data_IF_482396899783
#
_entry.id   IF_482396899783
#
_cell.length_a   1.000
_cell.length_b   1.000
_cell.length_c   1.000
_cell.angle_alpha   90.00
_cell.angle_beta   90.00
_cell.angle_gamma   90.00
#
_symmetry.space_group_name_H-M   'P 1'
#
loop_
_entity.id
_entity.type
_entity.pdbx_description
1 polymer ?
#
# COMPACT_ATOMS: atom_id res chain seq x y z
N UNK A 1 52.38 31.41 -12.81
CA UNK A 1 50.72 31.26 -12.85
C UNK A 1 50.41 29.12 -13.52
N UNK A 2 50.84 29.43 -14.79
CA UNK A 2 50.56 27.86 -15.19
C UNK A 2 50.77 26.77 -14.97
N UNK A 3 51.89 26.11 -14.37
CA UNK A 3 52.19 24.88 -13.48
C UNK A 3 51.20 24.81 -12.38
N UNK A 4 50.75 25.48 -11.29
CA UNK A 4 49.51 25.42 -10.51
C UNK A 4 48.39 24.88 -11.40
N UNK A 5 47.67 25.81 -12.32
CA UNK A 5 46.36 25.55 -13.03
C UNK A 5 46.74 24.31 -14.07
N UNK A 6 47.90 23.72 -14.22
CA UNK A 6 47.71 22.39 -14.80
C UNK A 6 47.47 21.24 -14.30
N UNK A 7 48.00 21.17 -12.97
CA UNK A 7 48.12 20.20 -11.54
C UNK A 7 46.63 20.65 -11.12
N UNK A 8 45.75 21.48 -11.33
CA UNK A 8 44.34 21.49 -10.56
C UNK A 8 43.64 20.59 -11.66
N UNK A 9 43.50 20.86 -13.19
CA UNK A 9 43.08 20.53 -14.20
C UNK A 9 43.31 18.93 -13.94
N UNK A 10 44.27 18.76 -13.88
CA UNK A 10 44.81 17.14 -13.86
C UNK A 10 44.21 16.36 -12.85
N UNK A 11 44.31 17.28 -11.31
CA UNK A 11 43.85 16.45 -10.09
C UNK A 11 42.08 16.38 -10.33
N UNK A 12 41.47 17.75 -11.17
CA UNK A 12 40.20 17.26 -11.26
C UNK A 12 40.10 16.20 -11.97
N UNK A 13 40.88 16.29 -13.31
CA UNK A 13 40.17 15.20 -14.23
C UNK A 13 40.42 14.03 -13.36
N UNK A 14 41.94 13.70 -12.69
CA UNK A 14 41.90 12.12 -11.78
C UNK A 14 40.54 12.01 -10.98
N UNK A 15 40.02 12.91 -10.30
CA UNK A 15 39.04 12.63 -9.53
C UNK A 15 37.94 12.36 -9.87
N UNK A 16 37.17 12.88 -11.45
CA UNK A 16 36.11 12.64 -12.21
C UNK A 16 36.52 11.29 -12.74
N UNK A 17 37.48 10.32 -13.34
CA UNK A 17 37.73 9.24 -13.58
C UNK A 17 37.46 8.60 -12.56
N UNK A 18 38.34 8.01 -11.27
CA UNK A 18 38.03 7.90 -10.19
C UNK A 18 35.94 7.64 -9.84
N UNK A 19 35.46 8.96 -10.00
CA UNK A 19 34.25 8.69 -9.70
C UNK A 19 33.11 7.86 -10.77
N UNK A 20 34.07 7.99 -12.17
CA UNK A 20 33.25 7.19 -12.99
C UNK A 20 33.56 5.83 -13.13
N UNK A 21 34.14 5.42 -13.06
CA UNK A 21 35.03 3.95 -12.46
C UNK A 21 34.03 3.22 -11.37
N UNK A 22 34.06 4.18 -10.01
CA UNK A 22 33.16 3.73 -8.92
C UNK A 22 31.72 3.45 -9.53
N UNK A 23 31.27 4.67 -9.88
CA UNK A 23 29.74 4.61 -10.82
C UNK A 23 29.59 3.40 -11.12
N UNK A 24 30.65 2.96 -12.86
CA UNK A 24 30.66 2.18 -13.38
C UNK A 24 30.73 0.85 -12.26
N UNK A 25 31.52 0.64 -12.20
CA UNK A 25 31.90 -0.67 -10.21
C UNK A 25 30.38 -0.68 -9.80
N UNK A 26 29.58 0.06 -9.58
CA UNK A 26 28.56 0.10 -8.45
C UNK A 26 27.16 -0.30 -9.30
N UNK A 27 27.31 0.03 -11.32
CA UNK A 27 26.26 -0.58 -12.22
C UNK A 27 26.75 -2.35 -12.69
N UNK A 28 27.69 -1.98 -12.69
CA UNK A 28 28.13 -3.82 -12.83
C UNK A 28 28.22 -4.43 -11.50
N UNK A 29 28.29 -3.95 -10.37
CA UNK A 29 27.87 -4.80 -9.10
C UNK A 29 25.81 -5.00 -9.18
N UNK A 30 25.31 -4.78 -9.68
CA UNK A 30 23.64 -4.83 -9.65
C UNK A 30 23.40 -5.91 -10.75
N UNK A 31 24.37 -7.01 -11.13
CA UNK A 31 23.84 -8.11 -11.89
C UNK A 31 24.14 -8.99 -10.78
N UNK A 32 22.60 -9.51 -10.55
CA UNK A 32 22.59 -11.22 -10.04
C UNK A 32 22.94 -11.90 -9.02
N UNK A 33 21.94 -12.07 -7.51
CA UNK A 33 21.74 -13.10 -6.81
C UNK A 33 20.41 -13.91 -7.01
N UNK A 34 20.33 -13.84 -8.39
CA UNK A 34 19.28 -14.76 -8.75
C UNK A 34 20.00 -16.58 -8.82
N UNK A 35 20.30 -16.95 -7.85
CA UNK A 35 20.71 -18.13 -7.65
C UNK A 35 19.58 -19.42 -8.69
N UNK A 36 20.77 -19.93 -9.68
CA UNK A 36 20.31 -20.98 -10.32
C UNK A 36 19.84 -22.19 -9.29
N UNK A 37 18.51 -22.77 -9.64
CA UNK A 37 18.43 -23.91 -9.05
C UNK A 37 18.33 -25.26 -10.11
N UNK A 38 18.74 -26.12 -9.87
CA UNK A 38 19.05 -27.36 -10.86
C UNK A 38 17.75 -27.60 -11.16
N UNK A 39 16.95 -27.87 -12.42
CA UNK A 39 16.14 -28.29 -13.00
C UNK A 39 15.88 -30.29 -12.72
N UNK A 40 14.96 -30.45 -12.30
CA UNK A 40 14.37 -32.22 -12.12
C UNK A 40 13.41 -32.12 -13.39
N UNK A 41 14.41 -32.75 -14.79
CA UNK A 41 13.97 -33.61 -16.02
C UNK A 41 12.50 -34.41 -15.60
N UNK A 42 11.41 -34.38 -16.00
CA UNK A 42 10.83 -35.27 -16.39
C UNK A 42 9.03 -34.86 -16.79
N UNK A 43 8.54 -35.71 -18.15
CA UNK A 43 7.90 -35.40 -19.31
C UNK A 43 6.67 -35.25 -19.55
N UNK A 44 6.24 -34.56 -20.47
CA UNK A 44 5.29 -34.64 -21.17
C UNK A 44 3.47 -34.65 -21.07
N UNK A 45 2.86 -34.35 -21.85
CA UNK A 45 1.36 -33.98 -21.83
C UNK A 45 0.97 -33.24 -21.92
N UNK A 46 0.54 -32.79 -22.66
CA UNK A 46 -1.03 -32.49 -23.37
C UNK A 46 -2.41 -32.17 -22.41
N UNK A 47 -2.67 -31.22 -22.24
CA UNK A 47 -4.37 -31.13 -21.55
C UNK A 47 -4.85 -30.86 -22.72
N UNK A 48 -5.79 -31.39 -23.33
CA UNK A 48 -6.96 -32.52 -23.13
C UNK A 48 -8.32 -32.08 -22.94
N UNK A 49 -9.20 -32.28 -23.72
CA UNK A 49 -10.09 -32.07 -23.38
C UNK A 49 -11.24 -32.82 -22.61
N UNK A 50 -12.02 -31.90 -21.53
CA UNK A 50 -13.05 -32.07 -20.86
C UNK A 50 -13.15 -33.63 -20.01
N UNK A 51 -13.82 -33.56 -19.29
CA UNK A 51 -14.96 -33.93 -18.60
C UNK A 51 -15.57 -33.81 -17.32
N UNK A 52 -16.16 -33.51 -16.73
CA UNK A 52 -16.85 -32.65 -15.73
C UNK A 52 -16.51 -33.55 -14.37
N UNK A 53 -16.04 -32.85 -13.32
CA UNK A 53 -16.03 -33.33 -11.87
C UNK A 53 -15.74 -32.46 -10.85
N UNK A 54 -16.69 -32.89 -9.64
CA UNK A 54 -16.53 -31.90 -8.63
C UNK A 54 -15.90 -31.34 -7.77
N UNK A 55 -15.38 -30.38 -7.24
CA UNK A 55 -14.54 -29.70 -6.60
C UNK A 55 -13.39 -29.45 -6.82
N UNK A 56 -13.65 -28.44 -7.48
CA UNK A 56 -12.13 -27.01 -7.58
C UNK A 56 -12.26 -25.77 -6.89
N UNK A 57 -11.56 -25.55 -5.72
CA UNK A 57 -11.31 -24.39 -5.50
C UNK A 57 -10.80 -23.61 -7.08
N UNK A 58 -11.60 -22.78 -7.33
CA UNK A 58 -10.87 -21.65 -8.08
C UNK A 58 -11.77 -20.73 -8.03
N UNK A 59 -11.30 -19.33 -7.35
CA UNK A 59 -12.05 -18.34 -6.42
C UNK A 59 -12.87 -17.67 -7.39
N UNK A 60 -14.14 -17.70 -6.88
CA UNK A 60 -15.50 -17.31 -7.51
C UNK A 60 -14.60 -15.66 -7.67
N UNK A 61 -14.56 -14.95 -8.95
CA UNK A 61 -13.56 -13.88 -9.34
C UNK A 61 -15.09 -13.31 -10.07
N UNK A 62 -15.77 -12.42 -8.46
CA UNK A 62 -16.69 -11.58 -8.67
C UNK A 62 -15.98 -10.15 -10.53
N UNK A 63 -16.65 -10.58 -11.03
CA UNK A 63 -16.51 -9.42 -12.05
C UNK A 63 -17.72 -8.27 -11.67
N UNK A 64 -17.38 -7.32 -10.97
CA UNK A 64 -18.72 -6.22 -10.67
C UNK A 64 -18.42 -5.38 -12.09
N UNK A 65 -19.64 -5.26 -11.99
CA UNK A 65 -20.11 -4.59 -13.80
C UNK A 65 -19.56 -3.75 -14.40
N UNK A 66 -18.78 -2.85 -13.56
CA UNK A 66 -18.16 -1.06 -13.65
C UNK A 66 -17.23 -1.65 -13.45
N UNK A 67 -16.19 -2.49 -13.89
CA UNK A 67 -14.94 -2.08 -14.01
C UNK A 67 -13.83 -1.68 -13.06
N UNK A 68 -14.21 -1.55 -11.64
CA UNK A 68 -13.37 -1.20 -10.26
C UNK A 68 -13.25 -2.61 -9.85
N UNK A 69 -11.98 -3.24 -10.40
CA UNK A 69 -11.18 -3.91 -9.49
C UNK A 69 -11.42 -4.18 -7.72
N UNK A 70 -12.59 -4.98 -7.73
CA UNK A 70 -12.88 -5.71 -6.60
C UNK A 70 -11.92 -5.71 -5.13
N UNK A 71 -11.31 -5.24 -4.39
CA UNK A 71 -10.95 -5.03 -3.23
C UNK A 71 -10.81 -6.23 -2.86
N UNK A 72 -9.99 -7.31 -3.24
CA UNK A 72 -10.18 -8.31 -2.80
C UNK A 72 -9.92 -9.14 -1.49
N UNK A 73 -9.53 -8.68 -0.33
CA UNK A 73 -9.25 -8.79 0.75
C UNK A 73 -10.05 -8.17 2.05
N UNK A 74 -11.32 -8.13 1.59
CA UNK A 74 -11.78 -7.25 3.20
C UNK A 74 -12.42 -8.06 4.19
N UNK A 75 -11.99 -7.79 5.21
CA UNK A 75 -12.09 -8.14 6.41
C UNK A 75 -13.71 -7.68 7.50
N UNK A 76 -14.31 -8.23 8.11
CA UNK A 76 -14.30 -9.93 8.36
C UNK A 76 -14.94 -10.49 6.74
N UNK A 77 -14.37 -11.72 6.37
CA UNK A 77 -14.81 -12.51 5.16
C UNK A 77 -15.89 -13.51 5.52
N UNK A 78 -17.05 -12.69 4.16
CA UNK A 78 -18.63 -13.15 4.49
C UNK A 78 -19.21 -11.53 4.79
N UNK A 79 -18.91 -10.62 4.63
CA UNK A 79 -19.87 -9.28 5.08
C UNK A 79 -20.02 -9.22 3.61
N UNK A 80 -21.44 -8.67 3.22
CA UNK A 80 -21.29 -8.33 2.05
C UNK A 80 -20.58 -6.66 1.68
N UNK A 81 -19.70 -6.81 0.74
CA UNK A 81 -19.20 -5.57 0.70
C UNK A 81 -20.37 -4.45 -0.06
N UNK A 82 -20.40 -3.15 0.63
CA UNK A 82 -20.78 -2.27 -0.36
C UNK A 82 -20.11 -1.97 -2.00
N UNK A 83 -21.29 -1.99 -2.71
CA UNK A 83 -21.02 -1.01 -4.22
C UNK A 83 -21.41 -0.18 -4.22
N UNK A 84 -22.11 0.99 -3.60
CA UNK A 84 -22.73 1.57 -4.03
C UNK A 84 -22.85 2.60 -2.42
N UNK A 85 -21.83 3.77 -2.77
CA UNK A 85 -21.53 4.86 -1.76
C UNK A 85 -22.08 6.16 -2.13
N UNK A 86 -22.32 6.50 -0.83
CA UNK A 86 -23.04 7.83 -0.20
C UNK A 86 -22.25 8.96 -0.31
N UNK A 87 -21.03 9.18 -0.44
CA UNK A 87 -20.26 10.60 0.23
C UNK A 87 -18.80 9.85 -0.46
N UNK A 88 -18.14 10.65 -0.93
CA UNK A 88 -16.44 10.68 -1.23
C UNK A 88 -15.43 9.79 -0.49
N UNK A 89 -16.24 10.67 1.03
CA UNK A 89 -15.30 9.67 2.15
C UNK A 89 -15.74 8.33 1.97
N UNK A 90 -16.74 7.82 1.87
CA UNK A 90 -17.01 6.55 1.92
C UNK A 90 -16.77 5.99 1.12
N UNK A 91 -16.78 6.25 -0.49
CA UNK A 91 -16.02 5.75 -1.53
C UNK A 91 -14.33 5.80 -1.20
N UNK A 92 -13.80 6.28 -0.22
CA UNK A 92 -12.40 6.13 -0.76
C UNK A 92 -11.91 4.81 0.96
N UNK A 93 -12.95 5.32 1.82
CA UNK A 93 -12.85 4.38 2.73
C UNK A 93 -13.03 2.80 1.91
N UNK A 94 -13.81 2.49 1.04
CA UNK A 94 -13.98 1.42 0.51
C UNK A 94 -13.15 0.91 -0.47
N UNK A 95 -13.04 1.87 -1.44
CA UNK A 95 -12.34 1.23 -2.81
C UNK A 95 -10.73 2.23 -2.77
N UNK A 96 -10.49 2.78 -2.17
CA UNK A 96 -9.39 3.62 -2.20
C UNK A 96 -8.92 4.49 -3.36
N UNK A 97 -10.00 4.86 -4.18
CA UNK A 97 -10.65 5.79 -5.07
C UNK A 97 -11.24 6.80 -4.62
N UNK A 98 -11.48 8.19 -5.29
CA UNK A 98 -12.17 9.52 -5.19
C UNK A 98 -13.09 9.16 -6.06
N UNK A 99 -13.89 9.80 -5.87
CA UNK A 99 -15.53 10.15 -6.45
C UNK A 99 -15.61 9.99 -8.41
N UNK A 100 -14.13 11.16 -8.35
CA UNK A 100 -13.78 11.18 -9.73
C UNK A 100 -13.05 10.25 -10.70
N UNK A 101 -12.67 8.99 -9.83
CA UNK A 101 -12.57 7.79 -9.92
C UNK A 101 -10.63 7.58 -9.97
N UNK A 102 -10.34 8.84 -9.25
CA UNK A 102 -8.82 8.72 -9.50
C UNK A 102 -8.45 7.68 -8.33
N UNK A 103 -7.30 6.83 -8.05
CA UNK A 103 -6.71 6.06 -7.12
C UNK A 103 -6.28 7.08 -6.53
N UNK A 104 -6.05 6.85 -4.78
CA UNK A 104 -5.26 7.49 -4.10
C UNK A 104 -3.80 6.77 -3.99
N UNK A 105 -2.54 7.55 -4.12
CA UNK A 105 -1.33 7.14 -4.05
C UNK A 105 -0.77 6.80 -2.43
N UNK A 106 -0.51 6.16 -2.48
CA UNK A 106 0.21 5.94 -1.22
C UNK A 106 1.83 5.16 -0.46
N UNK A 107 2.29 5.32 0.29
CA UNK A 107 3.55 5.00 0.56
C UNK A 107 3.53 4.44 2.03
N UNK A 108 4.26 3.58 2.13
CA UNK A 108 4.21 2.59 3.10
C UNK A 108 3.17 1.17 2.79
N UNK A 109 2.98 0.02 3.97
CA UNK A 109 2.04 -0.09 3.71
C UNK A 109 2.42 -1.84 3.45
N UNK A 110 1.54 -2.73 3.32
CA UNK A 110 1.95 -4.56 3.23
C UNK A 110 1.63 -4.45 1.81
N UNK A 111 3.14 -5.39 1.34
CA UNK A 111 2.90 -4.91 -0.06
C UNK A 111 2.04 -5.83 -1.24
N UNK A 112 0.98 -6.43 0.01
CA UNK A 112 -0.09 -7.07 -1.02
C UNK A 112 -1.24 -5.55 -1.54
N UNK A 113 -0.87 -4.74 -0.92
CA UNK A 113 -1.89 -3.48 -1.34
C UNK A 113 -1.09 -2.95 -2.62
N UNK A 114 0.07 -2.97 -2.76
CA UNK A 114 0.61 -2.49 -3.92
C UNK A 114 0.40 -3.86 -5.77
N UNK A 115 -0.18 -4.87 -5.24
CA UNK A 115 -0.31 -5.52 -6.04
C UNK A 115 -1.83 -5.87 -6.22
N UNK A 116 -3.02 -5.71 -5.43
CA UNK A 116 -3.91 -6.72 -5.40
C UNK A 116 -4.91 -5.44 -4.98
N UNK A 117 -4.48 -4.32 -4.56
CA UNK A 117 -5.18 -3.12 -4.31
C UNK A 117 -5.92 -3.10 -2.73
N UNK A 118 -6.46 -2.22 -2.55
CA UNK A 118 -7.30 -2.28 -1.57
C UNK A 118 -7.42 -0.63 -0.40
N UNK A 119 -7.69 -0.84 0.49
CA UNK A 119 -8.33 0.40 0.92
C UNK A 119 -8.28 0.45 3.10
N UNK A 120 -9.07 1.62 3.25
CA UNK A 120 -9.14 1.87 4.83
C UNK A 120 -9.77 0.54 5.36
N UNK A 121 -10.78 -0.23 4.48
CA UNK A 121 -12.00 -1.18 5.32
C UNK A 121 -11.02 -2.55 5.30
N UNK A 122 -9.68 -3.04 4.47
CA UNK A 122 -9.23 -3.36 4.13
C UNK A 122 -8.83 -4.36 5.86
N UNK A 123 -8.15 -3.65 6.62
CA UNK A 123 -7.99 -3.57 7.79
C UNK A 123 -8.50 -3.35 8.66
N UNK A 124 -9.46 -1.82 8.69
CA UNK A 124 -10.18 -1.05 9.93
C UNK A 124 -11.54 -2.10 9.76
N UNK A 125 -12.07 -2.58 8.68
CA UNK A 125 -13.25 -3.85 8.76
C UNK A 125 -14.78 -2.46 8.28
N UNK A 126 -15.66 -2.83 8.22
CA UNK A 126 -16.48 -1.92 7.85
C UNK A 126 -17.65 -1.15 8.57
N UNK A 127 -16.94 -1.80 9.67
CA UNK A 127 -17.19 -1.13 11.13
C UNK A 127 -16.40 0.11 11.60
N UNK A 128 -15.50 0.05 11.19
CA UNK A 128 -14.13 0.89 11.39
C UNK A 128 -13.34 -0.15 12.73
N UNK A 129 -13.99 -1.36 13.69
CA UNK A 129 -13.21 -1.31 14.57
C UNK A 129 -11.91 -2.26 14.54
N UNK A 130 -11.40 -2.53 13.05
CA UNK A 130 -10.19 -3.27 12.90
C UNK A 130 -10.34 -4.19 13.54
N UNK A 131 -8.71 -5.18 13.81
CA UNK A 131 -8.58 -6.19 14.80
C UNK A 131 -8.42 -7.50 14.00
N UNK A 132 -7.82 -7.32 12.55
CA UNK A 132 -7.55 -8.06 12.35
C UNK A 132 -6.04 -8.11 11.80
N UNK A 133 -5.41 -9.21 12.28
CA UNK A 133 -3.93 -8.68 12.45
C UNK A 133 -3.67 -9.14 10.91
N UNK A 134 -2.35 -8.15 10.82
CA UNK A 134 -1.45 -8.19 9.51
C UNK A 134 -0.39 -8.73 9.55
N UNK A 135 -0.23 -9.37 8.43
CA UNK A 135 1.50 -10.48 8.71
C UNK A 135 2.50 -9.15 8.60
N UNK A 136 3.78 -9.47 9.89
CA UNK A 136 4.69 -8.41 9.71
C UNK A 136 4.57 -7.15 10.81
N UNK A 137 3.12 -6.57 10.76
CA UNK A 137 2.60 -5.91 11.39
C UNK A 137 2.81 -6.00 13.51
N UNK A 138 3.48 -5.15 13.95
CA UNK A 138 3.40 -5.15 15.16
C UNK A 138 2.45 -4.58 16.29
N UNK A 139 1.50 -4.13 15.44
CA UNK A 139 0.09 -3.91 16.39
C UNK A 139 -0.98 -4.29 15.52
N UNK A 140 -1.80 -5.01 15.74
CA UNK A 140 -3.30 -5.42 15.33
C UNK A 140 -3.74 -3.66 15.11
N UNK A 141 -4.63 -3.59 13.81
CA UNK A 141 -5.11 -2.53 13.35
C UNK A 141 -6.20 -1.82 14.14
N UNK A 142 -6.21 -0.70 14.67
CA UNK A 142 -7.29 -0.17 15.92
C UNK A 142 -8.66 -0.10 15.50
N UNK A 143 -9.11 0.18 16.02
CA UNK A 143 -10.94 0.87 15.77
C UNK A 143 -10.44 2.48 16.10
N UNK A 144 -11.01 2.77 14.70
CA UNK A 144 -10.92 4.58 14.15
C UNK A 144 -12.07 4.78 14.04
N UNK A 145 -13.37 4.05 14.89
CA UNK A 145 -14.99 4.80 15.15
C UNK A 145 -14.39 6.11 15.69
N UNK A 146 -15.07 7.70 15.07
CA UNK A 146 -15.06 8.77 15.41
C UNK A 146 -14.94 8.53 16.44
N UNK A 147 -16.23 7.99 17.20
CA UNK A 147 -16.20 8.03 19.05
C UNK A 147 -15.30 7.52 19.99
N UNK A 148 -14.14 6.41 19.10
CA UNK A 148 -13.31 5.85 20.07
C UNK A 148 -12.02 6.44 20.12
N UNK A 149 -11.92 7.31 18.40
CA UNK A 149 -10.64 8.16 18.37
C UNK A 149 -10.79 9.10 19.26
N UNK A 150 -11.71 10.45 19.54
CA UNK A 150 -12.32 11.54 20.08
C UNK A 150 -12.54 11.02 21.85
N UNK A 151 -12.82 10.05 22.03
CA UNK A 151 -13.42 10.09 23.77
C UNK A 151 -11.73 9.08 24.30
N UNK A 152 -11.15 8.34 24.03
CA UNK A 152 -9.98 7.35 24.26
C UNK A 152 -8.87 8.61 25.17
N UNK A 153 -8.10 8.07 25.47
CA UNK A 153 -6.81 7.99 26.83
C UNK A 153 -5.89 9.38 25.96
N UNK A 154 -5.97 8.91 24.56
CA UNK A 154 -5.35 10.39 23.48
C UNK A 154 -6.24 10.97 22.68
N UNK A 155 -6.74 12.20 23.01
CA UNK A 155 -7.94 12.65 22.06
C UNK A 155 -7.50 12.91 20.72
N UNK A 156 -7.75 12.24 19.64
CA UNK A 156 -7.76 12.66 18.35
C UNK A 156 -8.56 14.34 18.08
N UNK A 157 -7.97 14.63 17.23
CA UNK A 157 -8.53 15.99 16.63
C UNK A 157 -8.81 15.61 15.13
N UNK A 158 -9.29 16.22 14.24
CA UNK A 158 -9.43 16.03 12.91
C UNK A 158 -8.78 16.07 12.04
N UNK A 159 -7.53 17.13 12.80
CA UNK A 159 -6.33 17.22 11.97
C UNK A 159 -5.42 16.13 12.65
N UNK A 160 -5.45 16.18 13.75
CA UNK A 160 -4.31 14.56 13.74
C UNK A 160 -5.12 13.37 13.21
N UNK A 161 -6.12 12.99 13.06
CA UNK A 161 -6.64 12.15 12.63
C UNK A 161 -6.38 12.39 10.71
N UNK A 162 -5.65 13.75 10.47
CA UNK A 162 -5.62 13.65 8.86
C UNK A 162 -4.03 13.60 9.22
N UNK A 163 -3.51 13.94 10.14
CA UNK A 163 -1.64 13.48 10.33
C UNK A 163 -1.54 12.20 10.80
N UNK A 164 -2.32 11.11 10.95
CA UNK A 164 -2.10 9.68 11.05
C UNK A 164 -2.48 9.06 9.69
N UNK A 165 -3.26 9.48 8.87
CA UNK A 165 -3.69 9.03 7.69
C UNK A 165 -2.33 9.52 6.44
N UNK A 166 -2.05 10.74 6.83
CA UNK A 166 -1.16 11.63 5.49
C UNK A 166 0.39 11.00 6.35
N UNK A 167 0.70 11.34 7.05
CA UNK A 167 2.03 11.60 7.71
C UNK A 167 2.57 9.98 8.91
N UNK A 168 1.14 9.29 9.20
CA UNK A 168 1.69 8.17 10.09
C UNK A 168 2.29 8.36 11.72
N UNK A 169 1.58 9.26 12.13
CA UNK A 169 1.60 9.91 13.45
C UNK A 169 0.11 9.87 14.29
N UNK A 170 0.88 9.57 15.00
CA UNK A 170 -0.31 10.09 16.76
C UNK A 170 -0.55 11.35 17.04
N UNK A 171 -1.73 11.17 17.87
CA UNK A 171 -1.49 13.03 18.87
C UNK A 171 -0.25 12.86 19.32
N UNK A 172 0.42 12.02 20.05
CA UNK A 172 1.88 12.21 20.95
C UNK A 172 2.97 12.52 20.10
N UNK A 173 3.12 12.50 18.68
CA UNK A 173 3.66 12.56 17.86
C UNK A 173 4.40 11.21 17.16
N UNK A 174 4.12 10.11 18.42
CA UNK A 174 4.85 8.83 18.11
C UNK A 174 4.17 8.31 16.74
N UNK A 175 5.03 7.50 15.86
CA UNK A 175 5.22 6.88 14.32
C UNK A 175 4.27 5.85 14.73
N UNK A 176 3.72 5.53 13.96
CA UNK A 176 1.99 4.55 13.35
C UNK A 176 3.43 3.50 12.61
N UNK A 177 2.43 2.31 12.69
CA UNK A 177 3.28 1.04 12.20
C UNK A 177 3.29 1.29 10.90
N UNK A 178 4.36 0.51 10.44
CA UNK A 178 4.64 0.81 8.71
C UNK A 178 3.09 -0.10 8.01
N UNK A 179 3.08 -1.02 8.57
CA UNK A 179 1.65 -1.32 8.25
C UNK A 179 0.34 -1.07 7.40
N UNK A 180 0.65 -0.04 8.64
CA UNK A 180 -0.81 1.31 8.11
C UNK A 180 -0.03 2.28 6.69
N UNK A 181 -0.61 2.44 5.71
CA UNK A 181 -0.36 3.06 4.98
C UNK A 181 -0.24 4.56 4.61
N UNK A 182 0.60 5.23 4.11
CA UNK A 182 0.50 6.78 4.41
C UNK A 182 -0.09 7.62 2.78
N UNK A 183 -1.22 7.89 3.01
CA UNK A 183 -2.14 8.05 1.81
C UNK A 183 -1.65 9.31 1.51
N UNK A 184 -1.53 9.51 0.06
CA UNK A 184 -0.97 10.91 -0.83
C UNK A 184 -2.46 11.56 -1.03
N UNK A 185 -3.30 11.72 0.13
CA UNK A 185 -4.59 12.65 -0.40
C UNK A 185 -4.76 14.54 -0.59
N UNK A 186 -5.39 14.62 -1.18
CA UNK A 186 -5.31 16.38 -0.99
C UNK A 186 -6.25 16.41 -0.02
N UNK A 187 -6.16 17.93 0.22
CA UNK A 187 -7.22 18.37 1.66
C UNK A 187 -9.11 18.26 1.45
N UNK A 188 -8.93 18.16 0.65
CA UNK A 188 -10.87 18.17 0.29
C UNK A 188 -10.75 15.85 0.40
N UNK A 189 -10.17 15.46 -0.24
CA UNK A 189 -10.14 13.92 0.39
C UNK A 189 -10.08 13.52 1.78
N UNK A 190 -9.26 14.43 2.52
CA UNK A 190 -8.93 13.92 3.85
C UNK A 190 -10.33 14.68 4.72
N UNK A 191 -10.88 15.63 4.19
CA UNK A 191 -11.91 16.60 4.86
C UNK A 191 -13.13 15.57 4.41
N UNK A 192 -13.12 14.64 3.63
CA UNK A 192 -14.53 13.97 3.10
C UNK A 192 -14.29 12.70 3.61
N UNK A 193 -13.29 12.16 3.96
CA UNK A 193 -12.58 10.77 4.82
C UNK A 193 -13.17 11.23 6.38
N UNK A 194 -12.71 12.46 6.86
CA UNK A 194 -13.13 13.01 8.41
C UNK A 194 -14.73 12.87 8.85
N UNK A 195 -15.31 12.89 7.47
CA UNK A 195 -17.12 13.26 7.71
C UNK A 195 -16.98 12.12 7.70
N UNK A 196 -17.03 10.87 6.51
CA UNK A 196 -17.72 9.88 6.69
C UNK A 196 -17.20 9.11 8.29
N UNK A 197 -15.95 8.80 8.68
CA UNK A 197 -15.70 8.38 9.89
C UNK A 197 -16.51 9.26 10.83
N UNK A 198 -16.81 10.19 10.83
CA UNK A 198 -17.88 10.48 11.90
C UNK A 198 -19.62 9.84 12.05
N UNK A 199 -19.61 9.30 10.73
CA UNK A 199 -20.85 8.37 10.67
C UNK A 199 -20.65 6.99 11.10
N UNK A 200 -19.21 6.54 11.60
CA UNK A 200 -19.15 4.94 11.99
C UNK A 200 -18.43 4.92 13.28
#
# INVERSE_FOLDING_TARGET
MEKVEKYFFALVGLIIVILLVVVISMMSNQQSNYAYMPGYNQPGGMMGQGYYGEGGMMGSGYYSQNGMMDSGYVYPYGVDMKTNFTSNGETIYYTGYNVSGQKIAFTYGPNWLYVHGGSCVNCHGVDGKGGVPVMMAYTVPADITYSTLTSGDEVFTDENIKAAIRDGVDPAGKQLDLVMPRWQMSDADLNDIIEYLKEI
#
